data_IF_505254976909
#
_entry.id   IF_505254976909
#
_cell.length_a   1.000
_cell.length_b   1.000
_cell.length_c   1.000
_cell.angle_alpha   90.00
_cell.angle_beta   90.00
_cell.angle_gamma   90.00
#
_symmetry.space_group_name_H-M   'P 1'
#
loop_
_entity.id
_entity.type
_entity.pdbx_description
1 polymer ?
#
# COMPACT_ATOMS: atom_id res chain seq x y z
N UNK A 1 -15.29 5.93 37.48
CA UNK A 1 -17.04 5.52 36.94
C UNK A 1 -16.86 4.31 36.20
N UNK A 2 -17.37 3.12 36.45
CA UNK A 2 -17.51 1.62 36.05
C UNK A 2 -17.97 2.07 34.37
N UNK A 3 -19.05 3.12 33.97
CA UNK A 3 -18.92 3.10 32.05
C UNK A 3 -17.87 3.69 31.92
N UNK A 4 -17.74 4.00 32.22
CA UNK A 4 -15.82 4.86 31.68
C UNK A 4 -14.53 3.47 31.67
N UNK A 5 -14.42 3.51 32.58
CA UNK A 5 -13.63 2.26 32.85
C UNK A 5 -13.71 1.10 32.42
N UNK A 6 -15.00 0.61 31.85
CA UNK A 6 -15.46 -0.82 30.93
C UNK A 6 -14.93 -0.03 29.78
N UNK A 7 -15.43 0.90 29.31
CA UNK A 7 -15.35 1.21 27.92
C UNK A 7 -13.53 1.57 27.39
N UNK A 8 -12.62 2.21 28.52
CA UNK A 8 -11.47 2.15 28.12
C UNK A 8 -10.60 0.87 28.32
N UNK A 9 -10.94 0.04 28.93
CA UNK A 9 -10.51 -1.56 29.19
C UNK A 9 -10.92 -2.30 27.61
N UNK A 10 -12.23 -1.90 26.65
CA UNK A 10 -12.67 -2.14 25.91
C UNK A 10 -11.98 -1.99 24.14
N UNK A 11 -11.55 -0.45 24.43
CA UNK A 11 -10.80 0.45 24.00
C UNK A 11 -9.18 -0.56 23.93
N UNK A 12 -8.78 -0.90 24.70
CA UNK A 12 -7.33 -1.36 25.07
C UNK A 12 -7.16 -2.48 24.60
N UNK A 13 -8.18 -3.55 24.46
CA UNK A 13 -8.41 -4.76 24.09
C UNK A 13 -8.80 -4.46 22.52
N UNK A 14 -9.42 -3.92 21.97
CA UNK A 14 -9.76 -3.62 20.53
C UNK A 14 -8.32 -3.08 19.85
N UNK A 15 -7.45 -2.40 20.29
CA UNK A 15 -5.71 -2.22 19.68
C UNK A 15 -5.28 -2.75 19.77
N UNK A 16 -5.21 -4.06 20.55
CA UNK A 16 -4.39 -5.15 20.76
C UNK A 16 -5.05 -6.39 19.53
N UNK A 17 -6.69 -5.91 19.33
CA UNK A 17 -7.13 -6.56 18.71
C UNK A 17 -6.88 -6.43 17.18
N UNK A 18 -7.07 -5.00 17.29
CA UNK A 18 -6.57 -4.53 15.57
C UNK A 18 -5.66 -4.01 15.55
N UNK A 19 -4.49 -4.18 15.91
CA UNK A 19 -3.49 -4.57 15.42
C UNK A 19 -2.56 -5.80 14.91
N UNK A 20 -3.18 -6.72 15.43
CA UNK A 20 -3.27 -8.46 15.56
C UNK A 20 -3.70 -8.70 13.76
N UNK A 21 -4.96 -8.08 13.88
CA UNK A 21 -5.56 -7.61 12.63
C UNK A 21 -4.77 -7.32 11.23
N UNK A 22 -4.43 -6.12 11.47
CA UNK A 22 -3.56 -5.37 10.98
C UNK A 22 -2.11 -6.04 10.37
N UNK A 23 -1.73 -6.75 11.05
CA UNK A 23 -0.40 -7.78 11.03
C UNK A 23 -0.92 -9.17 9.98
N UNK A 24 -2.02 -9.46 10.38
CA UNK A 24 -2.49 -10.68 9.42
C UNK A 24 -3.34 -10.62 8.13
N UNK A 25 -3.87 -8.83 8.08
CA UNK A 25 -3.89 -8.84 6.72
C UNK A 25 -2.74 -8.32 5.63
N UNK A 26 -1.77 -7.57 6.48
CA UNK A 26 -0.23 -7.68 5.35
C UNK A 26 -0.02 -8.64 5.27
N UNK A 27 0.35 -9.79 6.30
CA UNK A 27 0.49 -10.97 5.87
C UNK A 27 0.20 -11.89 4.57
N UNK A 28 -1.39 -11.49 4.22
CA UNK A 28 -2.08 -11.91 3.34
C UNK A 28 -2.21 -11.01 1.97
N UNK A 29 -1.63 -9.60 2.26
CA UNK A 29 -1.95 -8.56 1.19
C UNK A 29 -0.77 -7.97 0.65
N UNK A 30 0.16 -7.64 1.47
CA UNK A 30 1.09 -6.85 1.13
C UNK A 30 1.85 -6.91 -0.46
N UNK A 31 2.19 -8.13 -0.75
CA UNK A 31 2.34 -8.53 -2.44
C UNK A 31 0.90 -8.47 -3.13
N UNK A 32 0.12 -7.96 -2.52
CA UNK A 32 -1.05 -8.18 -3.78
C UNK A 32 -1.22 -6.41 -4.04
N UNK A 33 -1.37 -5.61 -3.22
CA UNK A 33 -1.39 -4.02 -3.31
C UNK A 33 -0.53 -3.13 -3.03
N UNK A 34 -0.40 -1.78 -3.12
CA UNK A 34 0.44 -0.76 -2.42
C UNK A 34 0.00 -0.52 -1.35
N UNK A 35 1.02 0.14 -0.95
CA UNK A 35 0.81 0.39 0.67
C UNK A 35 -0.56 1.78 0.81
N UNK A 36 -0.80 2.46 -0.14
CA UNK A 36 -2.05 3.73 0.08
C UNK A 36 -2.94 2.87 -0.42
N UNK A 37 -3.22 1.44 -0.46
CA UNK A 37 -4.46 1.01 -0.91
C UNK A 37 -4.36 -0.11 0.57
N UNK A 38 -3.67 -0.50 0.80
CA UNK A 38 -3.42 -1.53 1.93
C UNK A 38 -4.40 -0.44 2.70
N UNK A 39 -3.39 0.75 3.50
CA UNK A 39 -4.23 2.15 4.15
C UNK A 39 -5.59 1.76 3.88
N UNK A 40 -6.14 2.17 3.09
CA UNK A 40 -7.46 3.01 2.18
C UNK A 40 -8.45 1.81 3.08
N UNK A 41 -8.56 0.37 2.53
CA UNK A 41 -8.60 -0.84 2.74
C UNK A 41 -9.07 -0.73 4.36
N UNK A 42 -7.96 -1.14 5.26
CA UNK A 42 -7.83 -0.83 6.34
C UNK A 42 -8.58 0.49 8.07
N UNK A 43 -8.74 1.32 6.66
CA UNK A 43 -8.67 2.47 7.79
C UNK A 43 -10.42 2.66 7.50
N UNK A 44 -10.55 2.80 5.83
CA UNK A 44 -11.99 3.33 5.34
C UNK A 44 -12.96 2.33 5.61
N UNK A 45 -12.08 0.66 4.66
CA UNK A 45 -13.29 -0.43 4.56
C UNK A 45 -13.66 -1.00 5.79
N UNK A 46 -12.35 -1.18 6.54
CA UNK A 46 -12.38 -2.16 8.10
C UNK A 46 -12.39 -1.23 9.30
N UNK A 47 -12.37 0.22 9.14
CA UNK A 47 -12.59 0.64 10.38
C UNK A 47 -11.56 0.89 11.52
N UNK A 48 -10.51 0.68 11.03
CA UNK A 48 -9.46 0.49 12.11
C UNK A 48 -8.84 1.92 11.95
N UNK A 49 -8.03 2.21 12.95
CA UNK A 49 -7.92 3.33 13.25
C UNK A 49 -6.48 3.81 12.39
N UNK A 50 -6.49 5.18 12.02
CA UNK A 50 -5.28 5.27 11.14
C UNK A 50 -3.90 5.57 11.18
N UNK A 51 -4.28 5.59 12.65
CA UNK A 51 -2.30 6.23 13.22
C UNK A 51 -2.15 4.69 13.21
N UNK A 52 -2.44 3.55 13.72
CA UNK A 52 -2.25 1.96 14.05
C UNK A 52 -1.79 1.63 12.42
N UNK A 53 -2.75 1.62 11.92
CA UNK A 53 -2.13 0.99 10.80
C UNK A 53 -1.22 1.77 9.69
N UNK A 54 -1.14 3.08 10.33
CA UNK A 54 0.49 3.90 9.12
C UNK A 54 1.49 3.14 10.12
N UNK A 55 1.31 3.17 11.67
CA UNK A 55 2.30 2.77 12.34
C UNK A 55 2.94 1.31 11.98
N UNK A 56 2.03 0.54 11.67
CA UNK A 56 1.76 -1.40 11.36
C UNK A 56 2.88 -0.85 9.99
N UNK A 57 1.69 -0.66 9.31
CA UNK A 57 2.45 -0.64 7.89
C UNK A 57 3.77 -0.15 7.52
N UNK A 58 4.23 0.79 7.74
CA UNK A 58 5.44 1.70 7.51
C UNK A 58 6.64 0.55 8.50
N UNK A 59 5.91 0.34 9.28
CA UNK A 59 7.29 -0.59 10.18
C UNK A 59 7.49 -2.02 9.23
N UNK A 60 6.35 -2.50 8.89
CA UNK A 60 6.53 -3.72 8.25
C UNK A 60 6.60 -3.98 6.38
N UNK A 61 6.47 -2.72 5.99
CA UNK A 61 7.03 -2.78 4.56
C UNK A 61 7.49 -1.36 4.05
N UNK A 62 8.83 -1.80 3.63
CA UNK A 62 9.53 -0.63 3.36
C UNK A 62 9.60 -0.34 1.76
N UNK A 63 10.58 0.96 1.47
CA UNK A 63 10.11 1.33 -0.29
C UNK A 63 10.92 0.45 -0.64
N UNK A 64 12.16 -0.31 -0.13
CA UNK A 64 12.49 -1.26 -1.65
C UNK A 64 11.48 -2.11 -2.04
N UNK A 65 10.74 -2.67 -0.69
CA UNK A 65 9.93 -3.59 -1.10
C UNK A 65 8.66 -3.32 -2.01
N UNK A 66 8.24 -1.95 -1.48
CA UNK A 66 7.15 -1.35 -2.25
C UNK A 66 7.93 -1.15 -3.83
N UNK A 67 8.91 -0.58 -4.41
CA UNK A 67 9.20 -0.43 -5.63
C UNK A 67 9.39 -1.92 -6.22
N UNK A 68 10.30 -3.10 -5.50
CA UNK A 68 10.22 -4.58 -6.25
C UNK A 68 8.59 -4.47 -6.27
N UNK A 69 7.54 -4.61 -5.96
CA UNK A 69 6.57 -4.92 -5.65
C UNK A 69 6.25 -4.61 -6.90
N UNK A 70 6.03 -2.98 -7.33
CA UNK A 70 5.78 -2.31 -7.81
C UNK A 70 6.42 -2.34 -9.26
N UNK A 71 7.82 -2.37 -9.69
CA UNK A 71 8.39 -2.81 -10.81
C UNK A 71 7.74 -4.46 -11.11
N UNK A 72 7.57 -5.42 -10.21
CA UNK A 72 6.86 -6.47 -11.20
C UNK A 72 5.55 -6.22 -11.74
N UNK A 73 4.57 -5.65 -11.01
CA UNK A 73 3.16 -5.11 -11.72
C UNK A 73 3.49 -4.83 -13.05
N UNK A 74 4.43 -3.18 -12.85
CA UNK A 74 4.69 -2.66 -13.97
C UNK A 74 5.21 -3.64 -15.52
N UNK A 75 6.19 -4.49 -15.16
CA UNK A 75 6.72 -5.37 -16.24
C UNK A 75 5.75 -5.96 -16.85
N UNK A 76 4.92 -6.67 -15.52
CA UNK A 76 3.66 -7.59 -16.66
C UNK A 76 2.95 -6.66 -17.36
N UNK A 77 2.17 -5.66 -16.56
CA UNK A 77 1.29 -4.95 -17.48
C UNK A 77 1.91 -4.47 -18.77
N UNK A 78 3.17 -4.16 -18.98
CA UNK A 78 3.99 -3.66 -19.73
C UNK A 78 3.93 -4.64 -21.18
N UNK A 79 4.12 -6.25 -20.52
CA UNK A 79 4.29 -7.01 -21.43
C UNK A 79 2.80 -7.65 -21.87
N UNK A 80 2.04 -7.34 -21.29
CA UNK A 80 0.29 -7.54 -21.32
C UNK A 80 -0.34 -6.47 -22.26
N UNK A 81 0.16 -5.95 -22.01
CA UNK A 81 -0.83 -4.54 -22.80
C UNK A 81 0.50 -4.12 -24.21
N UNK A 82 1.34 -4.91 -24.37
CA UNK A 82 2.31 -4.45 -25.17
C UNK A 82 2.53 -3.02 -25.31
N UNK A 83 3.23 -2.65 -24.18
CA UNK A 83 3.17 -1.28 -24.11
C UNK A 83 5.30 -1.12 -24.60
N UNK A 84 5.09 -0.56 -26.13
CA UNK A 84 6.54 0.19 -26.46
C UNK A 84 7.23 1.22 -26.43
N UNK A 85 6.29 2.35 -26.12
CA UNK A 85 6.90 4.06 -26.34
C UNK A 85 6.73 4.59 -25.06
N UNK A 86 7.35 5.58 -24.70
CA UNK A 86 7.14 6.57 -23.89
C UNK A 86 5.54 7.59 -23.99
N UNK A 87 4.83 7.30 -25.12
CA UNK A 87 3.58 7.95 -24.97
C UNK A 87 2.94 7.19 -24.10
N UNK A 88 2.89 5.95 -24.41
CA UNK A 88 2.01 4.94 -23.49
C UNK A 88 2.45 4.47 -22.30
N UNK A 89 3.90 5.12 -21.73
CA UNK A 89 4.18 4.85 -20.65
C UNK A 89 3.38 5.62 -19.19
N UNK A 90 2.59 6.86 -19.33
CA UNK A 90 1.73 6.90 -18.70
C UNK A 90 0.40 6.09 -18.09
N UNK A 91 -0.06 4.97 -19.25
CA UNK A 91 -0.80 4.07 -18.34
C UNK A 91 -0.33 2.89 -17.43
N UNK A 92 0.89 2.72 -17.51
CA UNK A 92 1.70 2.69 -16.83
C UNK A 92 1.62 2.74 -15.11
N UNK A 93 2.02 4.21 -15.53
CA UNK A 93 1.73 4.80 -13.91
C UNK A 93 0.56 4.64 -13.53
N UNK A 94 -0.74 5.14 -14.34
CA UNK A 94 -2.01 4.71 -13.92
C UNK A 94 -2.28 3.85 -13.45
N UNK A 95 -1.81 2.47 -14.10
CA UNK A 95 -1.97 1.17 -13.36
C UNK A 95 -1.25 0.63 -11.93
N UNK A 96 -0.38 1.55 -12.13
CA UNK A 96 0.00 1.24 -10.50
C UNK A 96 -0.64 2.23 -9.45
N UNK A 97 -1.19 3.39 -9.90
CA UNK A 97 -1.60 4.22 -9.17
C UNK A 97 -3.06 3.34 -8.37
N UNK A 98 -3.92 2.54 -9.62
CA UNK A 98 -4.93 1.69 -9.39
C UNK A 98 -4.15 0.86 -8.41
N UNK A 99 -3.19 0.36 -8.35
CA UNK A 99 -3.06 -0.71 -7.16
C UNK A 99 -2.61 -0.32 -6.23
N UNK A 100 -2.39 0.86 -5.64
CA UNK A 100 -2.10 1.36 -4.72
C UNK A 100 -1.03 1.96 -4.28
N UNK A 101 -0.09 2.08 -5.27
CA UNK A 101 1.59 2.82 -5.06
C UNK A 101 1.32 4.21 -5.28
N UNK A 102 2.46 4.97 -4.34
CA UNK A 102 2.09 6.45 -3.88
C UNK A 102 3.29 7.31 -4.95
N UNK A 103 2.92 8.16 -5.67
CA UNK A 103 3.95 8.86 -6.92
C UNK A 103 5.10 8.52 -6.40
N UNK A 104 5.72 8.71 -5.43
CA UNK A 104 7.31 8.43 -5.13
C UNK A 104 8.27 7.19 -5.75
N UNK A 105 6.79 5.88 -5.46
CA UNK A 105 7.38 4.57 -5.38
C UNK A 105 7.34 4.55 -7.40
N UNK A 106 5.46 5.23 -7.72
CA UNK A 106 5.80 4.96 -9.14
C UNK A 106 6.57 5.84 -9.86
N UNK A 107 7.22 7.02 -9.52
CA UNK A 107 8.44 7.88 -10.11
C UNK A 107 9.29 6.99 -10.50
N UNK A 108 9.63 5.90 -9.44
CA UNK A 108 10.99 5.30 -9.22
C UNK A 108 10.93 4.32 -10.68
N UNK A 109 9.42 3.80 -10.49
CA UNK A 109 9.60 2.36 -11.21
C UNK A 109 9.87 2.74 -12.37
N UNK A 110 9.00 3.76 -12.62
CA UNK A 110 9.03 4.63 -14.20
C UNK A 110 10.18 4.79 -14.85
N UNK A 111 10.95 5.81 -13.65
CA UNK A 111 12.56 5.85 -14.03
C UNK A 111 12.85 4.78 -14.72
N UNK A 112 13.15 3.55 -13.55
CA UNK A 112 14.24 2.41 -14.29
C UNK A 112 13.49 1.72 -15.74
N UNK A 113 12.14 2.32 -15.97
CA UNK A 113 11.72 1.13 -17.01
C UNK A 113 11.86 2.19 -18.30
N UNK A 114 11.23 3.15 -18.25
CA UNK A 114 11.37 4.04 -19.35
C UNK A 114 12.05 5.44 -19.36
N UNK A 115 12.92 5.56 -18.28
CA UNK A 115 13.76 7.05 -18.18
C UNK A 115 13.39 8.54 -18.36
N UNK A 116 12.12 8.11 -17.51
CA UNK A 116 11.24 9.29 -18.48
C UNK A 116 10.91 10.24 -17.10
N UNK A 117 11.40 9.92 -15.57
CA UNK A 117 11.23 10.65 -14.58
C UNK A 117 12.75 11.35 -14.00
N UNK A 118 13.40 11.64 -14.72
CA UNK A 118 14.80 12.02 -13.96
C UNK A 118 15.21 13.32 -13.21
N UNK A 119 13.78 14.17 -12.87
CA UNK A 119 14.24 15.56 -12.52
C UNK A 119 14.00 15.20 -11.18
#
# INVERSE_FOLDING_TARGET
>A
DEVDFAIDKAKGYKYVDDAEYVRTFLLFNKSRYGVRKIIYKLTTEKGVDKQLVENIVYDEIDDDFEVELAEKYAQKFVKTKKIQDKTEAQKVGAHLFQKGFDWRIINKVMAMLFDVYED
#
